data_IF_252695500956
#
_entry.id   IF_252695500956
#
_cell.length_a   1.000
_cell.length_b   1.000
_cell.length_c   1.000
_cell.angle_alpha   90.00
_cell.angle_beta   90.00
_cell.angle_gamma   90.00
#
_symmetry.space_group_name_H-M   'P 1'
#
loop_
_entity.id
_entity.type
_entity.pdbx_description
1 polymer ?
#
# COMPACT_ATOMS: atom_id res chain seq x y z
N UNK A 1 19.49 -36.93 -33.44
CA UNK A 1 21.13 -36.14 -33.07
C UNK A 1 22.08 -35.68 -32.05
N UNK A 2 21.22 -35.34 -31.50
CA UNK A 2 21.84 -34.92 -30.03
C UNK A 2 22.02 -36.32 -29.26
N UNK A 3 21.38 -37.02 -29.15
CA UNK A 3 21.45 -38.20 -28.85
C UNK A 3 23.39 -38.98 -28.77
N UNK A 4 23.20 -39.38 -30.46
CA UNK A 4 24.51 -39.59 -30.42
C UNK A 4 25.54 -38.84 -29.88
N UNK A 5 25.66 -37.61 -30.14
CA UNK A 5 27.06 -36.52 -29.46
C UNK A 5 27.10 -37.07 -28.19
N UNK A 6 25.78 -37.39 -27.41
CA UNK A 6 26.12 -37.44 -25.82
C UNK A 6 26.30 -39.20 -25.53
N UNK A 7 26.20 -39.52 -26.05
CA UNK A 7 27.09 -41.41 -26.30
C UNK A 7 28.17 -41.08 -26.49
N UNK A 8 28.55 -40.56 -27.86
CA UNK A 8 29.71 -40.39 -28.01
C UNK A 8 30.89 -39.80 -26.91
N UNK A 9 30.26 -38.49 -26.41
CA UNK A 9 30.51 -37.41 -25.59
C UNK A 9 31.14 -38.93 -24.62
N UNK A 10 30.42 -39.55 -23.96
CA UNK A 10 30.62 -40.41 -22.35
C UNK A 10 31.98 -41.55 -23.42
N UNK A 11 31.42 -42.04 -24.30
CA UNK A 11 32.48 -43.01 -24.60
C UNK A 11 33.95 -42.24 -24.64
N UNK A 12 33.92 -41.07 -25.35
CA UNK A 12 35.38 -40.46 -25.11
C UNK A 12 35.67 -40.03 -23.60
N UNK A 13 34.77 -39.75 -22.94
CA UNK A 13 35.10 -39.36 -21.38
C UNK A 13 35.91 -40.78 -20.44
N UNK A 14 35.29 -41.64 -20.95
CA UNK A 14 35.40 -42.97 -20.22
C UNK A 14 36.94 -43.70 -20.86
N UNK A 15 37.58 -43.00 -21.83
CA UNK A 15 38.82 -43.50 -22.20
C UNK A 15 40.25 -42.59 -21.65
N UNK A 16 40.96 -43.44 -21.07
CA UNK A 16 41.76 -42.67 -19.89
C UNK A 16 43.12 -41.74 -20.77
N UNK A 17 42.83 -41.91 -21.72
CA UNK A 17 43.70 -41.37 -23.03
C UNK A 17 43.45 -39.75 -23.57
N UNK A 18 42.79 -39.25 -23.05
CA UNK A 18 41.55 -37.87 -23.62
C UNK A 18 42.69 -36.85 -23.63
N UNK A 19 42.87 -36.01 -24.45
CA UNK A 19 43.29 -34.40 -24.78
C UNK A 19 42.56 -33.61 -24.06
N UNK A 20 42.69 -32.77 -23.54
CA UNK A 20 42.39 -31.59 -22.58
C UNK A 20 41.10 -31.21 -22.91
N UNK A 21 41.03 -30.84 -24.76
CA UNK A 21 40.42 -30.63 -25.52
C UNK A 21 39.27 -31.56 -25.74
N UNK A 22 39.61 -33.13 -25.83
CA UNK A 22 37.94 -33.99 -26.26
C UNK A 22 37.72 -34.12 -25.27
N UNK A 23 37.86 -33.86 -23.46
CA UNK A 23 37.81 -33.89 -22.85
C UNK A 23 36.43 -32.57 -22.33
N UNK A 24 37.03 -31.64 -22.81
CA UNK A 24 36.52 -30.12 -22.80
C UNK A 24 35.45 -30.01 -23.93
N UNK A 25 35.11 -30.52 -24.41
CA UNK A 25 34.39 -31.17 -25.57
C UNK A 25 33.24 -31.91 -25.27
N UNK A 26 33.24 -32.82 -25.00
CA UNK A 26 32.31 -34.40 -23.96
C UNK A 26 31.65 -33.63 -23.25
N UNK A 27 32.01 -32.42 -22.24
CA UNK A 27 31.97 -31.91 -21.32
C UNK A 27 30.83 -30.34 -21.58
N UNK A 28 31.36 -30.28 -22.70
CA UNK A 28 30.41 -29.38 -23.62
C UNK A 28 29.25 -30.09 -24.03
N UNK A 29 29.22 -31.00 -24.50
CA UNK A 29 27.98 -31.46 -25.13
C UNK A 29 27.01 -32.40 -23.77
N UNK A 30 27.75 -32.88 -23.01
CA UNK A 30 26.83 -32.88 -21.68
C UNK A 30 26.08 -31.54 -21.27
N UNK A 31 26.88 -30.32 -20.99
CA UNK A 31 25.75 -28.95 -20.86
C UNK A 31 25.21 -28.68 -21.83
N UNK A 32 25.45 -29.01 -23.23
CA UNK A 32 23.91 -28.62 -24.02
C UNK A 32 23.23 -29.53 -24.29
N UNK A 33 22.87 -30.44 -23.31
CA UNK A 33 21.73 -30.95 -22.63
C UNK A 33 20.53 -29.95 -22.56
N UNK A 34 21.31 -29.10 -21.63
CA UNK A 34 20.79 -28.40 -20.47
C UNK A 34 19.63 -27.04 -21.04
N UNK A 35 19.95 -26.64 -22.60
CA UNK A 35 19.28 -25.72 -23.74
C UNK A 35 18.42 -26.19 -24.33
N UNK A 36 17.72 -27.92 -24.22
CA UNK A 36 16.50 -27.71 -24.58
C UNK A 36 16.48 -29.12 -25.46
N UNK A 37 16.46 -30.00 -25.39
CA UNK A 37 16.47 -31.07 -26.03
C UNK A 37 15.66 -32.35 -25.10
N UNK A 38 16.60 -32.49 -24.22
CA UNK A 38 15.83 -34.20 -23.83
C UNK A 38 15.52 -34.52 -22.09
N UNK A 39 15.26 -34.28 -21.12
CA UNK A 39 14.40 -33.74 -20.36
C UNK A 39 14.65 -35.46 -19.70
N UNK A 40 15.16 -36.23 -20.44
CA UNK A 40 14.71 -38.08 -20.74
C UNK A 40 15.85 -38.66 -19.49
N UNK A 41 15.14 -39.59 -18.80
CA UNK A 41 16.01 -40.47 -17.89
C UNK A 41 17.34 -41.06 -18.47
N UNK A 42 17.10 -40.86 -20.03
CA UNK A 42 18.74 -41.35 -20.19
C UNK A 42 19.98 -40.27 -19.69
N UNK A 43 19.28 -38.85 -20.34
CA UNK A 43 20.37 -38.25 -19.83
C UNK A 43 20.79 -38.11 -18.85
N UNK A 44 19.61 -38.19 -17.60
CA UNK A 44 20.11 -38.57 -16.32
C UNK A 44 21.26 -39.24 -15.85
N UNK A 45 21.17 -40.87 -16.85
CA UNK A 45 21.76 -42.00 -16.34
C UNK A 45 23.30 -41.60 -17.15
N UNK A 46 23.15 -40.82 -18.18
CA UNK A 46 24.43 -40.33 -18.28
C UNK A 46 25.32 -39.32 -17.64
N UNK A 47 24.73 -38.39 -17.18
CA UNK A 47 25.28 -37.54 -15.88
C UNK A 47 25.67 -38.26 -14.69
N UNK A 48 24.86 -39.11 -14.04
CA UNK A 48 25.49 -40.31 -13.22
C UNK A 48 26.33 -40.99 -13.65
N UNK A 49 26.44 -41.32 -14.70
CA UNK A 49 27.92 -41.86 -15.28
C UNK A 49 29.05 -41.13 -15.20
N UNK A 50 28.77 -40.14 -15.93
CA UNK A 50 30.08 -39.01 -15.81
C UNK A 50 30.61 -38.31 -14.42
N UNK A 51 29.20 -38.48 -13.09
CA UNK A 51 29.73 -38.03 -12.66
C UNK A 51 30.72 -38.77 -11.40
N UNK A 52 30.84 -40.21 -11.61
CA UNK A 52 31.42 -41.21 -10.82
C UNK A 52 32.70 -41.61 -11.35
N UNK A 53 32.78 -40.93 -12.57
CA UNK A 53 34.16 -41.02 -12.83
C UNK A 53 35.29 -40.08 -12.13
N UNK A 54 36.05 -41.45 -11.57
CA UNK A 54 37.21 -41.23 -10.61
C UNK A 54 38.46 -40.03 -11.60
N UNK A 55 38.70 -38.97 -10.98
CA UNK A 55 39.57 -37.91 -11.99
C UNK A 55 38.83 -36.78 -12.60
N UNK A 56 37.81 -36.36 -12.57
CA UNK A 56 37.24 -34.97 -12.65
C UNK A 56 37.87 -33.80 -12.14
N UNK A 57 38.29 -33.04 -12.88
CA UNK A 57 38.56 -31.37 -12.17
C UNK A 57 37.39 -31.16 -11.38
N UNK A 58 37.58 -30.37 -10.27
CA UNK A 58 36.68 -29.96 -9.54
C UNK A 58 35.81 -28.61 -10.30
N UNK A 59 36.59 -28.06 -11.30
CA UNK A 59 35.72 -27.10 -11.98
C UNK A 59 34.51 -27.93 -12.64
N UNK A 60 34.87 -29.15 -13.28
CA UNK A 60 34.27 -30.18 -14.28
C UNK A 60 32.85 -30.96 -13.45
N UNK A 61 33.56 -31.39 -12.13
CA UNK A 61 32.40 -31.61 -11.56
C UNK A 61 31.32 -30.77 -10.81
N UNK A 62 31.68 -29.50 -10.60
CA UNK A 62 30.61 -28.61 -10.01
C UNK A 62 29.40 -28.50 -11.12
N UNK A 63 29.96 -28.31 -12.78
CA UNK A 63 29.79 -27.81 -13.48
C UNK A 63 28.40 -29.19 -14.27
N UNK A 64 28.76 -30.44 -13.76
CA UNK A 64 28.01 -31.76 -13.96
C UNK A 64 27.06 -31.58 -12.68
N UNK A 65 27.40 -31.59 -11.65
CA UNK A 65 26.40 -31.75 -10.41
C UNK A 65 25.35 -30.43 -10.20
N UNK A 66 25.22 -29.72 -10.54
CA UNK A 66 24.51 -28.13 -10.84
C UNK A 66 23.37 -28.38 -11.69
N UNK A 67 23.80 -28.83 -13.03
CA UNK A 67 23.47 -29.38 -14.27
C UNK A 67 22.03 -30.59 -13.86
N UNK A 68 22.85 -31.56 -13.09
CA UNK A 68 22.22 -32.54 -12.70
C UNK A 68 21.19 -32.21 -11.94
N UNK A 69 21.63 -31.61 -10.84
CA UNK A 69 20.68 -30.93 -10.35
C UNK A 69 19.60 -29.72 -10.41
N UNK A 70 19.53 -28.96 -11.56
CA UNK A 70 18.39 -28.54 -11.95
C UNK A 70 17.56 -29.45 -12.96
N UNK A 71 18.04 -30.68 -13.58
CA UNK A 71 17.40 -31.74 -14.45
C UNK A 71 16.51 -32.30 -13.23
N UNK A 72 16.54 -32.86 -12.09
CA UNK A 72 16.37 -33.29 -10.87
C UNK A 72 14.59 -32.18 -10.52
N UNK A 73 15.21 -30.93 -10.08
CA UNK A 73 14.19 -29.88 -9.74
C UNK A 73 13.32 -29.91 -10.93
N UNK A 74 13.39 -29.91 -12.64
CA UNK A 74 12.50 -29.42 -13.44
C UNK A 74 11.95 -30.79 -13.20
N UNK A 75 11.86 -32.19 -12.84
CA UNK A 75 11.29 -33.17 -12.83
C UNK A 75 10.34 -33.14 -11.67
N UNK A 76 10.56 -32.11 -10.89
CA UNK A 76 9.90 -32.43 -9.39
C UNK A 76 10.46 -33.28 -8.17
N UNK A 77 11.70 -33.42 -8.70
CA UNK A 77 12.57 -34.24 -7.24
C UNK A 77 13.30 -33.32 -6.96
N UNK A 78 12.95 -32.29 -6.24
CA UNK A 78 13.33 -31.31 -5.45
C UNK A 78 14.71 -31.52 -4.70
N UNK A 79 14.62 -32.77 -3.62
CA UNK A 79 15.48 -33.16 -2.96
C UNK A 79 17.14 -33.66 -3.09
N UNK A 80 16.66 -34.32 -4.37
CA UNK A 80 18.36 -34.94 -5.18
C UNK A 80 18.42 -33.67 -5.68
N UNK A 81 17.60 -32.81 -6.50
CA UNK A 81 18.27 -32.06 -6.95
C UNK A 81 18.86 -30.89 -6.34
N UNK A 82 18.42 -30.58 -4.90
CA UNK A 82 18.70 -29.61 -3.71
C UNK A 82 20.60 -30.54 -3.62
N UNK A 83 20.14 -31.91 -2.90
CA UNK A 83 21.30 -32.16 -2.86
C UNK A 83 22.59 -32.26 -3.50
N UNK A 84 22.17 -32.44 -5.04
CA UNK A 84 23.43 -32.65 -5.78
C UNK A 84 23.81 -30.83 -6.42
N UNK A 85 23.30 -29.78 -6.12
CA UNK A 85 23.42 -28.74 -6.12
C UNK A 85 24.70 -28.17 -5.24
N UNK A 86 24.41 -28.28 -3.75
CA UNK A 86 24.81 -28.42 -2.61
C UNK A 86 25.98 -29.28 -2.72
N UNK A 87 26.06 -30.32 -3.19
CA UNK A 87 27.39 -30.87 -3.47
C UNK A 87 28.67 -30.32 -4.74
N UNK A 88 27.59 -29.73 -5.74
CA UNK A 88 28.29 -28.92 -6.81
C UNK A 88 29.19 -27.90 -5.77
N UNK A 89 28.32 -27.01 -5.41
CA UNK A 89 28.67 -25.77 -4.50
C UNK A 89 29.96 -26.18 -3.58
N UNK A 90 30.11 -26.74 -2.69
CA UNK A 90 31.07 -27.49 -1.62
C UNK A 90 32.35 -27.44 -2.65
N UNK A 91 32.42 -27.76 -4.35
CA UNK A 91 33.53 -28.02 -4.38
C UNK A 91 34.18 -26.74 -5.39
N UNK A 92 33.42 -25.58 -5.32
CA UNK A 92 33.92 -24.24 -5.98
C UNK A 92 34.85 -23.64 -4.41
N UNK A 93 35.59 -22.49 -4.70
CA UNK A 93 35.98 -21.29 -3.73
C UNK A 93 34.87 -20.99 -3.51
N UNK A 94 34.58 -20.64 -2.24
CA UNK A 94 34.05 -19.54 -1.90
C UNK A 94 34.48 -17.98 -1.83
N UNK A 95 35.60 -17.44 -2.62
CA UNK A 95 35.60 -16.35 -2.84
C UNK A 95 35.45 -16.12 -4.21
N UNK A 96 35.45 -17.72 -4.83
CA UNK A 96 34.95 -16.79 -6.65
C UNK A 96 33.46 -17.04 -7.09
N UNK A 97 33.77 -15.85 -8.56
CA UNK A 97 32.15 -16.04 -9.11
C UNK A 97 31.35 -16.56 -9.46
N UNK A 98 31.80 -17.98 -9.35
CA UNK A 98 30.95 -19.06 -9.77
C UNK A 98 30.10 -19.75 -8.54
N UNK A 99 30.79 -19.36 -7.37
CA UNK A 99 30.08 -19.68 -5.98
C UNK A 99 28.84 -19.10 -6.25
N UNK A 100 29.11 -17.85 -5.99
CA UNK A 100 28.15 -16.81 -5.79
C UNK A 100 26.84 -17.13 -6.85
N UNK A 101 26.80 -17.51 -7.85
CA UNK A 101 26.17 -17.70 -9.19
C UNK A 101 25.67 -18.76 -8.62
N UNK A 102 25.99 -20.44 -8.17
CA UNK A 102 25.59 -21.66 -8.27
C UNK A 102 24.61 -21.40 -6.83
N UNK A 103 25.38 -20.43 -5.78
CA UNK A 103 24.48 -20.61 -4.45
C UNK A 103 23.45 -19.40 -4.70
N UNK A 104 23.15 -18.39 -5.59
CA UNK A 104 22.04 -18.11 -6.08
C UNK A 104 20.91 -18.83 -6.62
N UNK A 105 21.60 -19.53 -7.50
CA UNK A 105 20.54 -20.45 -8.06
C UNK A 105 20.14 -21.62 -7.35
N UNK A 106 20.65 -21.92 -6.29
CA UNK A 106 19.93 -22.64 -5.35
C UNK A 106 19.23 -22.00 -4.42
N UNK A 107 19.37 -20.66 -3.74
CA UNK A 107 19.13 -20.29 -2.90
C UNK A 107 17.31 -19.73 -3.62
N UNK A 108 17.04 -19.79 -4.64
CA UNK A 108 16.02 -19.77 -5.81
C UNK A 108 15.13 -20.68 -5.49
N UNK A 109 15.68 -22.43 -5.80
CA UNK A 109 15.22 -23.30 -5.60
C UNK A 109 14.42 -23.50 -4.07
N UNK A 110 15.26 -22.99 -2.92
CA UNK A 110 14.60 -23.00 -1.65
C UNK A 110 13.16 -22.38 -1.60
N UNK A 111 13.22 -21.23 -2.11
CA UNK A 111 12.22 -20.28 -2.53
C UNK A 111 10.88 -21.16 -3.35
N UNK A 112 11.38 -22.03 -4.26
CA UNK A 112 10.42 -22.59 -4.88
C UNK A 112 9.46 -23.90 -4.01
N UNK A 113 10.46 -24.36 -3.41
CA UNK A 113 9.61 -25.26 -2.10
C UNK A 113 9.34 -24.57 -1.06
N UNK A 114 9.41 -23.34 -1.01
CA UNK A 114 8.23 -22.82 0.07
C UNK A 114 9.90 -22.63 1.39
N UNK A 115 10.60 -23.19 1.10
CA UNK A 115 11.43 -22.89 2.35
C UNK A 115 12.41 -21.45 2.28
N UNK A 116 11.54 -20.39 3.05
CA UNK A 116 11.53 -18.94 2.80
C UNK A 116 12.79 -18.82 3.32
N UNK A 117 13.01 -19.34 4.95
CA UNK A 117 14.22 -18.96 5.52
C UNK A 117 15.46 -19.24 5.18
N UNK A 118 16.09 -20.94 4.45
CA UNK A 118 17.05 -21.02 4.15
C UNK A 118 17.28 -20.15 1.93
N UNK A 119 16.13 -19.93 2.11
CA UNK A 119 16.38 -18.55 0.97
C UNK A 119 16.69 -17.30 1.44
N UNK A 120 16.14 -16.97 2.22
CA UNK A 120 16.77 -15.78 2.79
C UNK A 120 18.31 -15.55 3.45
N UNK A 121 18.38 -16.80 4.31
CA UNK A 121 20.02 -16.78 5.00
C UNK A 121 20.88 -17.04 3.40
N UNK A 122 20.84 -17.74 2.66
CA UNK A 122 21.37 -18.14 1.35
C UNK A 122 21.59 -16.42 0.92
N UNK A 123 20.53 -15.68 0.68
CA UNK A 123 20.78 -14.23 0.05
C UNK A 123 21.70 -13.60 0.92
N UNK A 124 21.19 -13.36 2.11
CA UNK A 124 21.97 -12.47 3.13
C UNK A 124 23.29 -12.85 2.99
N UNK A 125 24.09 -14.20 2.69
CA UNK A 125 25.57 -14.72 2.60
C UNK A 125 25.82 -14.32 1.30
N UNK A 126 25.47 -13.95 0.26
CA UNK A 126 25.33 -13.54 -1.13
C UNK A 126 25.57 -12.24 -1.12
N UNK A 127 24.94 -11.21 -0.14
CA UNK A 127 25.17 -9.93 0.06
C UNK A 127 26.06 -9.89 0.40
N UNK A 128 26.64 -10.34 1.71
CA UNK A 128 27.84 -9.93 2.19
C UNK A 128 28.70 -10.39 1.49
N UNK A 129 29.12 -11.70 0.86
CA UNK A 129 29.98 -11.71 -0.15
C UNK A 129 29.89 -10.89 -1.38
N UNK A 130 29.38 -10.67 -2.30
CA UNK A 130 29.42 -9.64 -3.01
C UNK A 130 29.81 -8.30 -2.49
N UNK A 131 29.19 -7.37 -1.22
CA UNK A 131 29.95 -6.52 -0.55
C UNK A 131 31.74 -6.45 -0.64
N UNK A 132 31.41 -7.62 -0.10
CA UNK A 132 33.32 -8.21 0.84
C UNK A 132 34.28 -8.29 -0.25
N UNK A 133 33.57 -9.14 -1.45
CA UNK A 133 35.32 -9.59 -2.88
C UNK A 133 34.75 -8.46 -3.65
N UNK A 134 36.14 -8.37 -4.13
CA UNK A 134 36.30 -7.37 -5.40
C UNK A 134 36.14 -8.67 -6.60
N UNK A 135 35.15 -8.46 -7.38
CA UNK A 135 35.41 -9.26 -8.77
C UNK A 135 35.81 -8.74 -9.84
N UNK A 136 36.28 -9.54 -11.24
CA UNK A 136 37.12 -8.77 -12.20
C UNK A 136 35.84 -7.86 -13.08
N UNK A 137 36.21 -7.59 -13.84
CA UNK A 137 35.33 -6.54 -14.93
C UNK A 137 34.11 -7.85 -15.42
N UNK A 138 34.58 -8.89 -15.70
CA UNK A 138 33.96 -9.58 -16.40
C UNK A 138 32.64 -10.21 -15.47
N UNK A 139 32.41 -9.93 -14.63
CA UNK A 139 31.94 -10.87 -13.13
C UNK A 139 31.16 -9.46 -12.56
N UNK A 140 31.56 -8.45 -12.92
CA UNK A 140 31.01 -7.46 -11.98
C UNK A 140 29.25 -6.88 -12.31
N UNK A 141 29.26 -6.66 -13.58
CA UNK A 141 27.80 -6.68 -13.83
C UNK A 141 26.97 -7.63 -13.63
N UNK A 142 27.42 -9.65 -13.49
CA UNK A 142 26.73 -10.12 -12.91
C UNK A 142 26.30 -10.21 -11.72
N UNK A 143 27.28 -10.04 -11.28
CA UNK A 143 27.10 -9.95 -9.21
C UNK A 143 25.86 -8.66 -8.93
N UNK A 144 25.96 -7.40 -9.88
CA UNK A 144 25.64 -6.30 -9.68
C UNK A 144 23.76 -7.16 -10.09
N UNK A 145 23.43 -7.32 -11.33
CA UNK A 145 22.55 -7.88 -11.37
C UNK A 145 22.01 -8.67 -10.58
N UNK A 146 22.71 -9.75 -9.81
CA UNK A 146 22.42 -10.83 -8.64
C UNK A 146 21.71 -9.94 -7.66
N UNK A 147 22.99 -9.06 -6.93
CA UNK A 147 22.33 -8.78 -6.42
C UNK A 147 21.02 -7.42 -6.57
N UNK A 148 21.11 -6.97 -7.46
CA UNK A 148 19.98 -6.29 -7.34
C UNK A 148 18.45 -6.81 -7.19
N UNK A 149 18.70 -8.42 -8.08
CA UNK A 149 17.25 -9.00 -8.02
C UNK A 149 17.31 -9.66 -6.52
N UNK A 150 18.13 -9.73 -5.61
CA UNK A 150 18.21 -10.49 -4.06
C UNK A 150 17.35 -9.04 -3.36
N UNK A 151 17.81 -7.78 -3.66
CA UNK A 151 17.33 -6.69 -2.96
C UNK A 151 15.89 -6.50 -3.57
N UNK A 152 15.58 -6.37 -4.58
CA UNK A 152 14.22 -6.61 -5.25
C UNK A 152 13.26 -7.81 -4.25
N UNK A 153 13.88 -8.52 -4.71
CA UNK A 153 13.41 -9.81 -3.77
C UNK A 153 12.84 -9.69 -2.42
N UNK A 154 13.48 -9.11 -2.08
CA UNK A 154 13.21 -8.24 -0.24
C UNK A 154 12.38 -7.05 0.12
N UNK A 155 12.42 -6.55 -1.30
CA UNK A 155 11.65 -4.88 -1.37
C UNK A 155 9.96 -5.97 -0.96
N UNK A 156 10.00 -6.63 -2.51
CA UNK A 156 8.76 -7.07 -2.23
C UNK A 156 8.09 -7.79 -1.56
N UNK A 157 8.62 -8.41 -0.72
CA UNK A 157 8.03 -9.16 0.38
C UNK A 157 7.91 -8.09 1.73
N UNK A 158 8.47 -6.96 1.59
CA UNK A 158 8.20 -6.01 2.48
C UNK A 158 6.99 -5.29 2.06
N UNK A 159 6.89 -5.17 1.14
CA UNK A 159 5.51 -4.82 0.02
C UNK A 159 4.58 -5.61 0.75
N UNK A 160 4.57 -6.68 0.21
CA UNK A 160 3.42 -7.67 0.92
C UNK A 160 3.08 -7.12 2.04
N UNK A 161 4.35 -7.80 3.25
CA UNK A 161 3.79 -6.98 4.61
C UNK A 161 3.19 -5.83 4.75
N UNK A 162 3.70 -4.64 4.16
CA UNK A 162 2.65 -3.46 4.33
C UNK A 162 1.57 -3.88 3.73
N UNK A 163 1.36 -3.98 2.63
CA UNK A 163 0.04 -4.48 2.56
C UNK A 163 -1.06 -5.14 3.09
N UNK A 164 -1.15 -6.16 3.62
CA UNK A 164 -1.09 -7.14 4.50
C UNK A 164 -1.56 -6.52 6.04
N UNK A 165 -0.65 -6.02 6.32
CA UNK A 165 -0.99 -4.68 7.82
C UNK A 165 -2.27 -3.32 7.18
N UNK A 166 -1.96 -2.93 5.88
CA UNK A 166 -2.96 -1.86 5.35
C UNK A 166 -4.41 -2.37 5.90
N UNK A 167 -4.57 -3.79 4.96
CA UNK A 167 -5.79 -4.82 4.71
C UNK A 167 -6.37 -4.80 6.18
N UNK A 168 -5.46 -5.14 6.82
CA UNK A 168 -5.77 -5.63 8.62
C UNK A 168 -6.80 -4.52 9.30
N UNK A 169 -6.07 -3.54 8.98
CA UNK A 169 -6.16 -1.95 9.43
C UNK A 169 -7.57 -1.60 9.04
N UNK A 170 -7.78 -1.47 7.83
CA UNK A 170 -8.76 -1.38 7.00
C UNK A 170 -10.35 -2.45 7.71
N UNK A 171 -10.16 -3.71 7.92
CA UNK A 171 -11.06 -4.65 8.38
C UNK A 171 -11.51 -4.06 9.96
N UNK A 172 -10.10 -3.84 10.49
CA UNK A 172 -10.16 -3.37 11.69
C UNK A 172 -11.39 -2.61 12.15
N UNK A 173 -11.35 -1.19 10.96
CA UNK A 173 -12.03 0.27 11.05
C UNK A 173 -13.01 -0.62 10.84
N UNK A 174 -13.67 -1.22 9.69
CA UNK A 174 -14.91 -1.45 9.01
C UNK A 174 -15.52 -2.78 10.88
N UNK A 175 -14.95 -3.15 11.37
CA UNK A 175 -15.41 -3.56 12.38
C UNK A 175 -16.03 -3.02 13.75
N UNK A 176 -15.01 -1.82 13.82
CA UNK A 176 -15.17 -1.04 14.62
C UNK A 176 -16.16 0.07 14.51
N UNK A 177 -16.89 0.40 12.94
CA UNK A 177 -18.19 1.40 12.74
C UNK A 177 -19.09 0.03 12.79
N UNK A 178 -18.99 -0.97 12.49
CA UNK A 178 -20.11 -1.86 12.43
C UNK A 178 -21.03 -1.84 14.44
N UNK A 179 -19.64 -2.12 14.78
CA UNK A 179 -19.77 -2.09 16.78
C UNK A 179 -20.86 -0.66 17.28
N UNK A 180 -19.96 0.67 16.26
CA UNK A 180 -20.45 1.57 16.77
C UNK A 180 -21.63 1.90 16.56
N UNK A 181 -22.52 1.58 15.12
CA UNK A 181 -23.87 1.38 14.69
C UNK A 181 -24.51 0.60 15.30
N UNK A 182 -24.03 -0.41 15.93
CA UNK A 182 -25.07 -1.07 16.87
C UNK A 182 -25.06 -0.32 18.11
N UNK A 183 -24.16 0.01 18.87
CA UNK A 183 -24.19 1.38 20.33
C UNK A 183 -24.96 2.55 19.55
N UNK A 184 -24.84 2.93 18.42
CA UNK A 184 -25.83 3.67 18.62
C UNK A 184 -27.58 3.65 18.31
N UNK A 185 -27.77 2.38 17.77
CA UNK A 185 -28.86 1.71 17.42
C UNK A 185 -29.56 1.38 19.25
N UNK A 186 -28.76 0.94 19.85
CA UNK A 186 -29.09 0.78 21.39
C UNK A 186 -29.29 2.12 21.94
N UNK A 187 -28.25 3.06 21.90
CA UNK A 187 -28.69 4.30 22.58
C UNK A 187 -29.76 5.16 21.99
N UNK A 188 -30.49 5.04 20.77
CA UNK A 188 -31.49 5.33 20.05
C UNK A 188 -32.61 4.71 20.60
N UNK A 189 -32.55 3.51 21.05
CA UNK A 189 -33.97 2.42 21.18
C UNK A 189 -33.86 2.97 22.97
N UNK A 190 -32.90 3.49 23.75
CA UNK A 190 -32.95 3.55 24.87
C UNK A 190 -33.83 5.17 25.00
N UNK A 191 -33.23 6.24 24.08
CA UNK A 191 -33.50 7.63 24.30
C UNK A 191 -35.15 7.35 23.65
N UNK A 192 -35.57 6.55 22.79
CA UNK A 192 -37.02 6.15 22.68
C UNK A 192 -38.02 5.58 23.64
N UNK A 193 -37.36 4.64 24.40
CA UNK A 193 -38.11 4.31 25.92
C UNK A 193 -37.62 5.75 26.31
N UNK A 194 -37.37 6.02 26.76
CA UNK A 194 -37.21 7.03 28.03
C UNK A 194 -38.05 8.05 27.50
N UNK A 195 -38.13 8.70 26.19
CA UNK A 195 -39.24 9.30 25.57
C UNK A 195 -40.78 8.92 25.84
N UNK A 196 -40.81 7.94 25.61
CA UNK A 196 -42.13 7.28 25.92
C UNK A 196 -42.55 7.19 27.50
N UNK A 197 -41.67 7.11 28.11
CA UNK A 197 -41.93 6.83 29.41
C UNK A 197 -42.27 8.29 30.23
N UNK A 198 -41.30 9.07 29.66
CA UNK A 198 -41.65 10.92 29.98
C UNK A 198 -43.12 11.18 29.45
N UNK A 199 -43.27 10.41 28.30
CA UNK A 199 -44.64 11.32 27.49
C UNK A 199 -45.75 11.05 28.44
N UNK A 200 -45.68 9.51 28.97
CA UNK A 200 -46.98 8.79 29.57
C UNK A 200 -46.98 9.45 30.96
N UNK A 201 -45.73 9.83 31.71
CA UNK A 201 -46.03 10.30 32.89
C UNK A 201 -46.78 11.81 32.76
N UNK A 202 -46.25 12.80 31.95
CA UNK A 202 -46.73 13.78 31.25
C UNK A 202 -48.31 13.76 31.15
N UNK A 203 -48.93 12.57 30.31
CA UNK A 203 -51.03 12.27 30.07
C UNK A 203 -50.81 12.31 31.37
N UNK A 204 -50.20 11.01 32.67
CA UNK A 204 -50.67 11.28 33.78
C UNK A 204 -51.24 11.87 34.56
N UNK A 205 -50.15 13.04 34.46
CA UNK A 205 -50.07 14.40 34.99
C UNK A 205 -51.34 15.05 34.46
N UNK A 206 -51.45 15.19 33.31
CA UNK A 206 -52.38 16.28 32.62
C UNK A 206 -54.37 15.63 33.03
N UNK A 207 -53.91 14.04 33.09
CA UNK A 207 -55.46 13.54 33.55
C UNK A 207 -55.69 13.68 35.17
N UNK A 208 -54.85 13.31 36.31
CA UNK A 208 -54.82 14.61 37.28
C UNK A 208 -55.05 15.79 37.27
N UNK A 209 -54.77 16.82 36.90
CA UNK A 209 -55.53 17.63 36.72
C UNK A 209 -56.88 18.13 36.13
N UNK A 210 -56.80 17.50 34.98
CA UNK A 210 -58.43 17.41 34.84
C UNK A 210 -59.51 16.80 35.61
N UNK A 211 -59.12 15.78 36.17
CA UNK A 211 -59.79 15.26 37.76
C UNK A 211 -60.00 16.35 38.61
N UNK A 212 -59.53 16.67 38.84
CA UNK A 212 -58.75 17.57 40.25
C UNK A 212 -60.01 18.77 39.57
N UNK A 213 -59.74 19.72 38.36
CA UNK A 213 -60.21 20.39 38.25
C UNK A 213 -61.65 19.65 38.30
N UNK A 214 -62.37 19.26 37.62
CA UNK A 214 -64.06 18.65 37.48
C UNK A 214 -64.12 17.98 39.10
N UNK A 215 -63.34 17.87 40.36
CA UNK A 215 -63.36 17.74 41.52
C UNK A 215 -64.39 19.10 41.88
N UNK A 216 -63.24 20.03 41.82
CA UNK A 216 -63.71 21.24 42.41
C UNK A 216 -64.84 21.86 41.82
N UNK A 217 -65.05 21.71 40.15
CA UNK A 217 -66.82 22.17 39.71
C UNK A 217 -67.12 21.53 40.50
N UNK A 218 -67.74 20.41 41.02
CA UNK A 218 -68.57 19.54 41.24
C UNK A 218 -68.55 20.04 43.18
N UNK A 219 -67.37 20.55 43.94
CA UNK A 219 -67.34 21.11 44.94
C UNK A 219 -68.11 22.65 45.23
N UNK A 220 -68.00 23.48 43.99
CA UNK A 220 -68.59 24.83 43.62
C UNK A 220 -69.86 24.67 43.57
N UNK A 221 -70.26 23.32 42.30
CA UNK A 221 -71.75 23.16 42.05
C UNK A 221 -72.45 22.75 43.93
N UNK A 222 -71.89 21.88 44.42
CA UNK A 222 -72.55 21.22 45.77
C UNK A 222 -72.42 22.91 46.73
N UNK A 223 -71.41 23.25 46.26
CA UNK A 223 -71.65 24.92 47.98
C UNK A 223 -72.76 25.93 47.25
N UNK A 224 -72.61 25.93 45.78
CA UNK A 224 -74.07 26.82 45.37
C UNK A 224 -75.75 26.27 45.72
N UNK A 225 -75.33 24.92 45.53
CA UNK A 225 -76.98 24.06 45.76
C UNK A 225 -77.00 24.22 47.96
N UNK A 226 -76.40 24.25 48.10
CA UNK A 226 -76.27 24.52 49.88
C UNK A 226 -76.71 25.91 49.81
N UNK A 227 -75.54 27.11 49.41
CA UNK A 227 -76.34 28.16 49.37
C UNK A 227 -77.87 28.74 49.13
N UNK A 228 -78.23 28.16 47.82
CA UNK A 228 -79.36 27.78 47.60
C UNK A 228 -80.60 27.68 48.39
N UNK A 229 -80.30 26.35 48.93
CA UNK A 229 -81.24 25.52 50.04
C UNK A 229 -80.69 26.54 51.67
N UNK A 230 -80.09 27.30 52.10
CA UNK A 230 -79.93 28.34 52.69
C UNK A 230 -80.61 29.22 52.41
N UNK A 231 -80.36 30.02 51.75
CA UNK A 231 -81.72 30.50 51.27
C UNK A 231 -82.87 30.53 51.33
N UNK A 232 -83.22 29.54 51.00
CA UNK A 232 -84.71 28.95 50.93
C UNK A 232 -85.00 29.24 52.54
N UNK A 233 -83.99 28.03 53.43
CA UNK A 233 -84.20 28.35 54.91
C UNK A 233 -84.29 29.45 55.34
N UNK A 234 -83.24 30.41 54.81
CA UNK A 234 -83.72 31.69 55.78
C UNK A 234 -84.57 32.53 55.45
N UNK A 235 -85.20 32.56 54.01
CA UNK A 235 -86.59 32.98 53.47
C UNK A 235 -87.63 32.50 54.48
N UNK A 236 -87.76 30.84 54.69
CA UNK A 236 -88.46 30.34 55.36
C UNK A 236 -88.41 30.65 56.86
N UNK A 237 -87.33 31.49 57.67
CA UNK A 237 -87.40 32.17 58.85
C UNK A 237 -87.68 33.69 59.16
N UNK A 238 -88.15 34.25 57.86
CA UNK A 238 -88.77 35.88 58.02
C UNK A 238 -90.30 35.57 59.02
N UNK A 239 -90.55 34.49 59.05
CA UNK A 239 -91.73 34.35 60.19
C UNK A 239 -91.52 34.16 61.68
N UNK A 240 -91.59 35.25 62.39
CA UNK A 240 -91.20 35.15 63.91
C UNK A 240 -89.72 35.83 64.01
N UNK A 241 -90.05 36.75 64.83
CA UNK A 241 -89.10 37.97 65.54
C UNK A 241 -88.67 36.91 67.20
N UNK A 242 -87.50 37.07 67.34
CA UNK A 242 -87.48 37.10 68.43
C UNK A 242 -85.91 37.58 69.24
N UNK A 243 -85.37 38.14 69.68
CA UNK A 243 -84.88 38.88 70.89
C UNK A 243 -83.45 38.45 70.60
N UNK A 244 -82.40 39.54 70.70
CA UNK A 244 -80.93 39.44 71.67
C UNK A 244 -80.68 38.48 72.23
N UNK A 245 -79.45 37.57 72.77
CA UNK A 245 -78.71 38.57 73.71
C UNK A 245 -77.12 38.63 73.28
N UNK A 246 -76.23 39.23 74.47
CA UNK A 246 -75.02 39.90 74.06
C UNK A 246 -73.32 38.90 74.06
N UNK A 247 -72.44 39.51 73.47
CA UNK A 247 -71.06 39.67 73.25
C UNK A 247 -70.54 38.21 74.13
N UNK A 248 -69.76 37.86 73.81
CA UNK A 248 -67.94 37.69 74.52
C UNK A 248 -66.98 37.85 73.69
N UNK A 249 -66.22 38.79 74.11
CA UNK A 249 -64.62 38.63 73.90
C UNK A 249 -63.74 37.20 74.26
N UNK A 250 -62.63 36.86 73.19
CA UNK A 250 -61.67 36.47 73.66
C UNK A 250 -60.50 36.49 72.47
N UNK A 251 -59.67 37.11 72.71
CA UNK A 251 -58.05 37.22 71.98
C UNK A 251 -57.26 36.02 72.21
N UNK A 252 -55.97 36.60 71.39
CA UNK A 252 -54.75 35.58 71.61
C UNK A 252 -54.65 34.72 70.29
N UNK A 253 -53.49 34.35 69.91
CA UNK A 253 -51.96 35.05 69.30
C UNK A 253 -50.76 33.84 68.46
N UNK A 254 -50.40 34.90 67.81
CA UNK A 254 -49.18 34.85 67.53
C UNK A 254 -48.85 32.81 66.58
N UNK A 255 -48.35 32.85 65.53
CA UNK A 255 -47.17 32.45 64.91
C UNK A 255 -46.83 31.82 63.69
N UNK A 256 -46.08 31.83 63.19
CA UNK A 256 -44.43 32.01 62.64
C UNK A 256 -44.58 32.38 60.87
N UNK A 257 -43.55 32.78 60.81
CA UNK A 257 -43.04 33.15 59.51
C UNK A 257 -41.48 32.63 59.41
N UNK A 258 -41.62 31.49 58.35
CA UNK A 258 -40.44 30.80 57.62
C UNK A 258 -40.52 31.38 56.51
N UNK A 259 -39.79 32.27 55.89
CA UNK A 259 -38.66 32.64 54.76
C UNK A 259 -38.33 31.28 53.91
N UNK A 260 -38.71 30.82 52.83
CA UNK A 260 -37.93 30.26 52.10
C UNK A 260 -36.99 31.16 50.98
N UNK A 261 -35.91 31.10 51.01
CA UNK A 261 -34.94 32.22 50.32
C UNK A 261 -34.98 31.58 48.69
N UNK A 262 -34.78 32.52 47.41
CA UNK A 262 -34.86 31.89 46.12
C UNK A 262 -32.95 32.57 46.17
N UNK A 263 -32.69 31.08 46.39
CA UNK A 263 -30.97 30.87 45.74
C UNK A 263 -30.54 30.78 44.65
N UNK A 264 -30.04 32.44 43.87
CA UNK A 264 -28.75 32.23 43.60
C UNK A 264 -28.80 31.11 41.87
N UNK A 265 -28.66 32.48 40.70
CA UNK A 265 -28.17 32.22 39.79
C UNK A 265 -26.77 31.56 39.50
N UNK A 266 -27.16 30.29 39.58
CA UNK A 266 -25.49 29.60 38.94
C UNK A 266 -25.01 30.00 37.79
N UNK A 267 -24.25 30.71 37.57
CA UNK A 267 -23.42 30.96 36.78
C UNK A 267 -22.42 29.68 35.91
N UNK A 268 -22.83 29.48 34.80
CA UNK A 268 -21.95 28.58 34.52
C UNK A 268 -20.85 29.25 33.64
N UNK A 269 -19.65 29.18 33.86
CA UNK A 269 -18.48 29.00 34.23
C UNK A 269 -17.71 28.82 32.99
N UNK A 270 -17.82 29.76 31.90
CA UNK A 270 -17.00 29.50 30.63
C UNK A 270 -15.47 29.27 30.68
N UNK A 271 -15.17 27.48 31.19
CA UNK A 271 -14.14 27.52 31.56
C UNK A 271 -13.36 27.60 29.72
N UNK A 272 -12.58 28.52 29.91
CA UNK A 272 -11.68 28.88 28.42
C UNK A 272 -10.36 27.56 29.11
N UNK A 273 -10.27 27.17 28.23
CA UNK A 273 -9.42 25.86 27.83
C UNK A 273 -8.17 26.64 27.51
N UNK A 274 -6.91 26.87 28.89
CA UNK A 274 -5.64 26.90 28.39
C UNK A 274 -5.07 26.06 27.28
N UNK A 275 -5.25 26.51 26.21
CA UNK A 275 -4.03 25.86 25.38
C UNK A 275 -2.57 25.65 26.13
N UNK A 276 -2.37 24.42 26.12
CA UNK A 276 -1.17 23.99 26.78
C UNK A 276 -0.24 24.46 25.71
N UNK A 277 0.79 25.47 25.40
CA UNK A 277 1.67 25.71 24.84
C UNK A 277 2.83 24.36 25.19
N UNK A 278 2.66 23.70 24.49
CA UNK A 278 3.72 22.48 23.84
C UNK A 278 5.08 22.96 23.35
N UNK A 279 5.89 23.36 23.82
CA UNK A 279 6.93 23.43 23.21
C UNK A 279 7.27 22.39 21.99
N UNK A 280 6.85 22.45 20.81
CA UNK A 280 7.44 21.78 19.58
C UNK A 280 9.02 22.13 19.78
N UNK A 281 9.72 21.12 20.15
CA UNK A 281 10.59 21.08 19.58
C UNK A 281 10.87 21.03 17.90
N UNK A 282 11.33 22.11 17.58
CA UNK A 282 11.93 21.71 16.34
C UNK A 282 12.85 21.05 16.00
N UNK A 283 12.53 19.40 16.01
CA UNK A 283 13.53 18.72 15.14
C UNK A 283 13.58 19.44 13.76
N UNK A 284 14.50 19.84 13.06
CA UNK A 284 14.97 20.15 11.99
C UNK A 284 15.08 19.00 11.17
N UNK A 285 13.65 18.52 10.80
CA UNK A 285 13.09 17.84 10.00
C UNK A 285 13.92 18.79 8.89
N UNK A 286 15.13 17.70 7.99
CA UNK A 286 15.67 18.10 6.71
C UNK A 286 14.52 17.52 6.07
N UNK A 287 14.25 18.84 5.53
CA UNK A 287 13.48 18.57 4.45
C UNK A 287 13.75 17.72 3.29
N UNK A 288 13.60 16.75 3.22
CA UNK A 288 13.81 15.60 1.90
C UNK A 288 13.57 16.97 0.69
N UNK A 289 14.78 17.66 0.31
CA UNK A 289 14.20 18.56 -0.61
C UNK A 289 13.22 18.01 -1.88
N UNK A 290 12.06 18.02 -1.85
CA UNK A 290 11.62 17.93 -3.07
C UNK A 290 11.92 17.85 -4.05
N UNK A 291 12.47 17.07 -5.46
CA UNK A 291 13.50 16.86 -6.45
C UNK A 291 12.15 17.16 -7.33
N UNK A 292 12.04 18.42 -7.91
CA UNK A 292 11.02 19.05 -9.02
C UNK A 292 12.09 18.20 -9.90
N UNK A 293 10.80 17.49 -10.80
CA UNK A 293 11.82 17.18 -12.38
C UNK A 293 12.20 18.04 -12.72
N UNK A 294 13.48 17.87 -13.43
CA UNK A 294 14.01 18.76 -14.84
C UNK A 294 13.44 17.81 -15.48
N UNK A 295 12.26 18.97 -16.58
CA UNK A 295 11.95 18.30 -18.03
C UNK A 295 13.32 19.05 -19.09
N UNK A 296 12.97 18.58 -20.23
CA UNK A 296 13.50 18.88 -21.80
C UNK A 296 13.04 20.24 -21.58
N UNK A 297 13.80 20.93 -22.49
CA UNK A 297 12.91 22.26 -22.96
C UNK A 297 11.42 21.97 -23.78
N UNK A 298 10.91 22.26 -22.90
CA UNK A 298 9.38 21.53 -23.35
C UNK A 298 8.89 23.43 -24.27
N UNK A 299 8.50 23.19 -25.87
CA UNK A 299 7.85 23.97 -26.62
C UNK A 299 6.86 24.89 -25.21
N UNK A 300 6.27 26.21 -25.61
CA UNK A 300 5.29 26.62 -25.04
C UNK A 300 4.27 26.27 -24.99
N UNK A 301 3.91 25.44 -26.17
CA UNK A 301 2.91 24.61 -26.25
C UNK A 301 2.44 22.95 -25.67
N UNK A 302 3.58 22.45 -25.28
CA UNK A 302 3.92 21.24 -24.97
C UNK A 302 3.67 21.82 -23.17
N UNK A 303 3.95 23.04 -22.52
CA UNK A 303 4.42 22.99 -21.47
C UNK A 303 2.84 23.47 -20.64
N UNK A 304 2.09 24.28 -21.84
CA UNK A 304 0.92 24.64 -21.90
C UNK A 304 -0.25 22.75 -21.08
N UNK A 305 0.21 21.96 -21.95
CA UNK A 305 -0.52 20.81 -22.14
C UNK A 305 -0.20 20.08 -20.66
N UNK A 306 1.19 20.45 -20.19
CA UNK A 306 1.26 19.35 -19.21
C UNK A 306 0.92 20.12 -17.95
N UNK A 307 1.01 21.61 -17.94
CA UNK A 307 0.26 22.08 -16.39
C UNK A 307 -1.31 21.65 -16.52
N UNK A 308 -1.94 22.04 -17.48
CA UNK A 308 -3.55 21.56 -17.95
C UNK A 308 -3.63 20.07 -17.49
N UNK A 309 -2.52 19.31 -17.61
CA UNK A 309 -3.39 17.85 -17.11
C UNK A 309 -2.78 17.90 -15.52
N UNK A 310 -2.03 18.63 -14.88
CA UNK A 310 -1.32 18.98 -13.60
C UNK A 310 -3.17 19.18 -12.79
N UNK A 311 -3.10 20.44 -13.42
CA UNK A 311 -4.58 20.95 -13.30
C UNK A 311 -5.76 20.49 -13.69
N UNK A 312 -5.69 19.28 -14.17
CA UNK A 312 -6.83 18.32 -13.77
C UNK A 312 -7.69 19.56 -15.11
N UNK A 313 -7.25 20.33 -15.95
CA UNK A 313 -8.17 20.90 -17.11
C UNK A 313 -7.76 19.91 -18.29
N UNK A 314 -8.62 19.48 -18.77
CA UNK A 314 -8.93 18.25 -20.15
C UNK A 314 -9.04 18.95 -21.52
N UNK A 315 -8.81 20.11 -21.52
CA UNK A 315 -9.00 21.45 -22.56
C UNK A 315 -8.40 21.30 -23.41
N UNK A 316 -7.86 20.23 -24.06
CA UNK A 316 -6.46 20.24 -25.06
C UNK A 316 -6.74 19.13 -26.32
N UNK A 317 -6.51 19.16 -27.61
CA UNK A 317 -6.79 18.52 -28.63
C UNK A 317 -5.18 17.72 -29.02
N UNK A 318 -5.71 16.33 -29.53
CA UNK A 318 -4.93 15.40 -29.73
C UNK A 318 -3.58 15.92 -30.37
N UNK A 319 -3.50 17.18 -31.03
CA UNK A 319 -2.13 17.41 -31.61
C UNK A 319 -1.35 18.18 -30.46
N UNK A 320 -2.30 18.80 -29.99
CA UNK A 320 -1.63 19.58 -28.58
C UNK A 320 -0.35 18.27 -28.04
N UNK A 321 -1.67 17.34 -27.73
CA UNK A 321 -0.98 16.36 -26.71
C UNK A 321 0.28 16.05 -27.39
N UNK A 322 0.25 15.26 -28.89
CA UNK A 322 1.01 15.02 -29.43
C UNK A 322 2.47 15.79 -29.59
N UNK A 323 2.33 17.10 -29.60
CA UNK A 323 3.36 17.97 -30.02
C UNK A 323 3.91 17.50 -27.94
N UNK A 324 3.32 17.62 -27.10
CA UNK A 324 4.29 17.20 -25.53
C UNK A 324 4.77 16.14 -25.68
N UNK A 325 4.16 15.09 -26.08
CA UNK A 325 4.63 13.70 -26.16
C UNK A 325 6.26 13.71 -27.43
N UNK A 326 5.97 14.69 -28.59
CA UNK A 326 7.34 14.63 -29.64
C UNK A 326 8.60 15.61 -28.62
N UNK A 327 8.06 16.48 -28.13
CA UNK A 327 8.95 17.58 -27.18
C UNK A 327 9.46 16.57 -25.80
N UNK A 328 8.99 15.61 -25.71
CA UNK A 328 9.90 14.79 -24.42
C UNK A 328 9.91 13.16 -25.10
N UNK A 329 10.69 13.20 -26.62
CA UNK A 329 11.24 12.22 -27.23
C UNK A 329 10.29 11.35 -27.37
N UNK A 330 9.38 11.16 -27.13
CA UNK A 330 8.71 9.91 -27.42
C UNK A 330 8.52 9.17 -28.55
N UNK A 331 9.08 7.83 -29.03
CA UNK A 331 9.01 7.47 -30.43
C UNK A 331 7.51 7.22 -30.90
N UNK A 332 7.02 7.72 -31.65
CA UNK A 332 5.57 7.74 -32.14
C UNK A 332 6.17 5.94 -33.29
N UNK A 333 5.19 5.05 -32.77
CA UNK A 333 5.06 3.60 -34.11
C UNK A 333 3.75 4.14 -35.17
N UNK A 334 4.00 3.92 -36.13
CA UNK A 334 3.68 3.87 -36.81
C UNK A 334 2.12 2.69 -37.08
N UNK A 335 0.81 3.10 -37.41
CA UNK A 335 0.11 1.95 -37.23
C UNK A 335 -1.21 2.16 -38.32
N UNK A 336 -1.30 1.11 -38.86
CA UNK A 336 -2.00 1.23 -39.85
C UNK A 336 -3.43 1.72 -39.76
N UNK A 337 -4.01 2.09 -38.37
CA UNK A 337 -5.37 2.29 -37.84
C UNK A 337 -4.91 3.70 -38.01
N UNK A 338 -6.02 4.58 -37.36
CA UNK A 338 -6.34 6.42 -36.94
C UNK A 338 -5.35 6.74 -35.47
N UNK A 339 -5.49 5.52 -35.02
CA UNK A 339 -4.60 5.43 -33.52
C UNK A 339 -2.74 5.42 -33.74
N UNK A 340 -2.57 6.83 -32.91
CA UNK A 340 -1.31 6.81 -32.62
C UNK A 340 -0.32 6.08 -31.58
N UNK A 341 0.32 5.29 -31.43
CA UNK A 341 1.26 4.87 -30.51
C UNK A 341 2.45 6.07 -30.39
N UNK A 342 2.30 5.85 -28.50
CA UNK A 342 3.92 6.68 -28.14
C UNK A 342 4.51 5.87 -27.63
N UNK A 343 5.53 5.50 -27.35
CA UNK A 343 6.29 4.75 -26.51
C UNK A 343 7.25 6.04 -25.72
N UNK A 344 7.38 5.44 -24.59
CA UNK A 344 9.10 6.48 -23.69
C UNK A 344 9.95 5.69 -24.42
N UNK A 345 10.85 6.92 -24.63
CA UNK A 345 12.27 6.53 -24.92
C UNK A 345 12.88 5.39 -23.88
N UNK A 346 13.42 4.64 -24.34
CA UNK A 346 14.37 3.48 -24.11
C UNK A 346 15.50 4.06 -23.76
N UNK A 347 15.88 5.34 -24.19
CA UNK A 347 17.34 5.65 -24.06
C UNK A 347 17.17 7.21 -24.11
N UNK A 348 17.55 8.02 -23.07
CA UNK A 348 17.49 9.32 -22.63
C UNK A 348 19.16 9.58 -22.58
N UNK A 349 19.34 10.68 -23.19
CA UNK A 349 20.49 11.28 -23.25
C UNK A 349 20.64 12.43 -22.14
N UNK A 350 21.63 12.44 -21.28
CA UNK A 350 21.50 13.20 -20.37
C UNK A 350 22.90 14.40 -20.85
N UNK A 351 22.74 15.66 -21.20
CA UNK A 351 23.85 16.70 -21.84
C UNK A 351 24.46 16.86 -19.37
N UNK A 352 25.49 16.84 -19.51
CA UNK A 352 26.10 17.39 -18.37
C UNK A 352 27.38 18.34 -18.67
N UNK A 353 27.38 19.45 -18.00
CA UNK A 353 28.58 20.39 -18.25
C UNK A 353 29.53 20.39 -17.23
N UNK A 354 30.61 19.68 -18.07
CA UNK A 354 32.08 18.84 -16.67
C UNK A 354 33.17 19.84 -17.36
N UNK A 355 33.90 20.53 -16.53
CA UNK A 355 34.74 21.87 -16.74
C UNK A 355 34.59 22.50 -18.11
N UNK A 356 33.36 23.10 -18.57
CA UNK A 356 33.17 23.86 -19.68
C UNK A 356 33.35 22.99 -21.16
N UNK A 357 32.90 21.74 -20.54
CA UNK A 357 32.68 20.72 -21.95
C UNK A 357 31.69 19.98 -21.61
N UNK A 358 30.56 20.35 -22.66
CA UNK A 358 29.41 19.01 -22.68
C UNK A 358 29.62 17.53 -22.55
N UNK A 359 29.09 16.93 -21.90
CA UNK A 359 29.35 15.89 -22.03
C UNK A 359 27.92 15.27 -21.90
N UNK A 360 27.93 14.43 -22.99
CA UNK A 360 26.22 13.78 -23.29
C UNK A 360 26.58 12.13 -22.83
N UNK A 361 25.94 11.73 -21.61
CA UNK A 361 25.54 10.28 -20.93
C UNK A 361 24.38 9.65 -21.44
N UNK A 362 24.43 9.04 -22.13
CA UNK A 362 23.40 7.83 -22.23
C UNK A 362 22.66 7.05 -21.24
N UNK A 363 21.35 7.14 -21.08
CA UNK A 363 20.96 6.27 -19.97
C UNK A 363 19.90 5.53 -20.37
N UNK A 364 19.79 4.42 -20.26
CA UNK A 364 19.44 3.00 -20.51
C UNK A 364 18.48 2.72 -19.60
N UNK A 365 16.78 2.78 -20.11
CA UNK A 365 15.67 2.39 -19.01
C UNK A 365 15.86 1.33 -19.12
N UNK A 366 16.11 0.21 -18.19
CA UNK A 366 15.68 -1.00 -18.26
C UNK A 366 14.02 -1.37 -18.09
N UNK A 367 12.72 -2.65 -18.85
CA UNK A 367 12.06 -2.17 -18.24
C UNK A 367 11.41 -2.82 -17.47
N UNK A 368 12.18 -2.65 -15.99
CA UNK A 368 12.36 -3.21 -14.94
C UNK A 368 12.28 -1.73 -14.17
N UNK A 369 12.76 -0.94 -14.60
CA UNK A 369 12.98 0.70 -13.89
C UNK A 369 11.87 1.35 -14.26
N UNK A 370 11.54 0.95 -15.50
CA UNK A 370 10.28 1.90 -16.04
C UNK A 370 9.42 0.93 -16.81
N UNK A 371 8.60 0.57 -16.78
CA UNK A 371 7.92 -0.21 -17.66
C UNK A 371 7.29 0.72 -18.59
N UNK A 372 8.20 0.38 -19.53
CA UNK A 372 8.23 1.42 -20.93
C UNK A 372 6.63 1.83 -21.39
N UNK A 373 5.94 2.64 -20.58
CA UNK A 373 4.97 3.39 -20.95
C UNK A 373 4.46 3.16 -22.76
N UNK A 374 3.57 2.71 -22.82
CA UNK A 374 2.78 3.13 -24.49
C UNK A 374 1.68 4.00 -24.24
N UNK A 375 1.04 4.68 -24.90
CA UNK A 375 0.03 5.38 -24.78
C UNK A 375 -0.51 5.14 -26.37
N UNK A 376 -1.83 4.95 -26.41
CA UNK A 376 -2.69 4.73 -27.51
C UNK A 376 -3.66 5.90 -27.69
N UNK A 377 -3.45 6.61 -28.99
CA UNK A 377 -3.88 7.91 -28.85
C UNK A 377 -5.08 7.73 -30.03
N UNK A 378 -6.70 7.43 -29.75
CA UNK A 378 -7.79 7.61 -30.41
C UNK A 378 -8.06 8.80 -31.32
N UNK A 379 -8.41 8.98 -31.72
CA UNK A 379 -8.93 10.52 -32.75
C UNK A 379 -10.01 10.86 -31.66
N UNK A 380 -9.31 12.38 -31.22
CA UNK A 380 -10.37 13.66 -30.93
C UNK A 380 -9.89 14.93 -31.39
N UNK A 381 -10.85 15.83 -31.44
CA UNK A 381 -10.72 17.33 -32.29
C UNK A 381 -10.69 17.98 -30.95
N UNK A 382 -11.57 18.21 -30.19
CA UNK A 382 -11.79 19.57 -29.49
C UNK A 382 -10.91 18.85 -27.89
N UNK A 383 -11.47 17.81 -26.95
CA UNK A 383 -11.40 17.74 -25.84
C UNK A 383 -11.12 16.52 -25.61
N UNK A 384 -10.25 16.23 -24.58
CA UNK A 384 -10.06 14.59 -24.19
C UNK A 384 -11.17 13.81 -23.32
N UNK A 385 -11.67 12.72 -24.33
CA UNK A 385 -12.70 11.92 -24.16
C UNK A 385 -12.47 11.42 -22.79
N UNK A 386 -13.50 11.29 -21.79
CA UNK A 386 -13.64 10.79 -20.55
C UNK A 386 -12.85 9.41 -20.54
N UNK A 387 -13.02 8.92 -21.25
CA UNK A 387 -12.18 7.49 -21.02
C UNK A 387 -11.32 7.26 -21.26
N UNK A 388 -10.14 8.57 -22.12
CA UNK A 388 -8.94 8.48 -22.13
C UNK A 388 -8.11 9.31 -20.76
N UNK A 389 -8.73 10.48 -20.07
CA UNK A 389 -8.43 10.82 -19.13
C UNK A 389 -7.38 9.99 -17.99
N UNK A 390 -7.76 8.86 -17.51
CA UNK A 390 -7.29 7.47 -16.80
C UNK A 390 -6.09 7.70 -17.09
N UNK A 391 -5.89 6.75 -17.91
CA UNK A 391 -4.90 6.55 -19.24
C UNK A 391 -3.61 7.81 -19.52
N UNK A 392 -4.08 8.75 -19.53
CA UNK A 392 -3.06 9.85 -20.16
C UNK A 392 -2.85 10.03 -18.60
N UNK A 393 -3.35 9.99 -17.58
CA UNK A 393 -2.62 10.73 -16.14
C UNK A 393 -1.93 10.04 -15.99
N UNK A 394 -2.01 8.30 -15.96
CA UNK A 394 -1.34 7.15 -15.92
C UNK A 394 0.05 7.42 -16.97
N UNK A 395 0.23 7.44 -17.76
CA UNK A 395 1.29 7.75 -18.63
C UNK A 395 2.12 9.10 -18.16
N UNK A 396 1.13 10.21 -18.07
CA UNK A 396 2.04 11.41 -17.42
C UNK A 396 2.78 11.27 -16.10
N UNK A 397 2.01 10.57 -15.06
CA UNK A 397 2.62 10.17 -14.29
C UNK A 397 3.93 9.39 -14.23
N UNK A 398 3.65 8.16 -15.15
CA UNK A 398 5.25 7.52 -16.22
C UNK A 398 6.38 8.71 -16.34
N UNK A 399 6.22 9.67 -16.80
CA UNK A 399 6.98 10.70 -17.32
C UNK A 399 7.38 11.77 -16.36
N UNK A 400 6.94 12.20 -15.17
CA UNK A 400 7.07 12.70 -13.88
C UNK A 400 8.43 11.93 -13.95
N UNK A 401 7.62 10.46 -13.13
CA UNK A 401 8.60 9.93 -12.28
C UNK A 401 10.28 9.41 -13.31
N UNK A 402 10.33 9.29 -14.21
CA UNK A 402 11.47 9.37 -15.35
C UNK A 402 12.13 10.58 -15.14
N UNK A 403 11.70 11.70 -15.39
CA UNK A 403 12.29 12.91 -15.32
C UNK A 403 12.59 12.93 -14.00
N UNK A 404 12.03 12.82 -13.07
CA UNK A 404 12.47 13.02 -11.54
C UNK A 404 13.51 12.01 -11.39
N UNK A 405 14.19 10.24 -11.70
CA UNK A 405 15.03 9.71 -11.40
C UNK A 405 16.01 10.51 -12.24
N UNK A 406 16.08 10.92 -13.35
CA UNK A 406 16.98 11.72 -14.21
C UNK A 406 17.49 12.97 -13.29
N UNK A 407 16.82 13.87 -12.56
CA UNK A 407 17.28 14.97 -11.92
C UNK A 407 17.68 14.23 -11.00
N UNK A 408 17.29 12.97 -10.00
CA UNK A 408 18.08 12.35 -8.54
C UNK A 408 20.10 12.29 -9.47
N UNK A 409 19.80 11.64 -10.11
CA UNK A 409 20.97 11.14 -11.36
C UNK A 409 21.62 12.32 -11.52
N UNK A 410 21.15 13.29 -12.02
CA UNK A 410 22.35 14.36 -12.38
C UNK A 410 22.79 14.95 -11.26
N UNK A 411 22.00 15.12 -9.85
CA UNK A 411 22.18 15.42 -8.47
C UNK A 411 23.22 14.93 -7.94
N UNK A 412 23.23 13.71 -7.47
CA UNK A 412 24.42 12.48 -7.31
C UNK A 412 25.58 12.61 -8.22
N UNK A 413 25.70 12.93 -9.41
CA UNK A 413 26.86 12.94 -10.14
C UNK A 413 27.79 14.22 -9.88
N UNK A 414 26.90 15.05 -9.96
CA UNK A 414 26.92 16.74 -9.60
C UNK A 414 27.99 16.77 -7.77
N UNK A 415 27.41 15.60 -7.31
CA UNK A 415 27.81 15.94 -5.90
C UNK A 415 29.14 14.96 -6.22
N UNK A 416 29.18 13.96 -6.38
CA UNK A 416 30.80 13.29 -6.60
C UNK A 416 31.69 14.17 -7.19
N UNK A 417 31.68 14.90 -7.99
CA UNK A 417 32.59 15.67 -8.91
C UNK A 417 33.00 16.90 -8.02
N UNK A 418 31.99 17.33 -6.95
CA UNK A 418 32.58 18.24 -5.94
C UNK A 418 33.61 17.77 -4.95
N UNK A 419 33.61 16.46 -4.16
CA UNK A 419 34.34 15.86 -3.44
C UNK A 419 35.78 15.36 -4.07
N UNK A 420 35.78 15.46 -5.07
CA UNK A 420 37.37 15.40 -5.51
C UNK A 420 38.30 16.02 -5.82
#
# INVERSE_FOLDING_TARGET
MAWDSLRHALEVLRSQTLSSRDRDRALCYASLGNDGADQDDESIRYFEQISNIQNLHKNECHLLLCTLGKIYIKKGDHEKGIALKHQGIDALDPTEAPYFVQKYDLAKVYGQVGNIEKETEMYGEILEGIRTISFGLEWKERMKSIQMSIETTFFLKELDEVERHFQEQLDQRKREREVQKVQEKEVSKEKSHQKKLSQRMIDEIKQAQKEAAEREKRLDEEKRKKFVEQKVRNESRKSYPMEKPESFFVEQSFSQATRYVPESKASKVKTRGKVATVHEKEDEKLLSETLFPTFPQLGTRAQKVFHQIEDEDWDFTREEYSCLLTDLQCERRETASSHRVFQLPKTTILTLERNGEEIQEHIFWADEDITLGSVTLPAWREKVPLYLRKQLRLFHSKIIEMYTKITAMRQTLFAEDNVS
#
